data_IF_432513340380
#
_entry.id   IF_432513340380
#
_cell.length_a   1.000
_cell.length_b   1.000
_cell.length_c   1.000
_cell.angle_alpha   90.00
_cell.angle_beta   90.00
_cell.angle_gamma   90.00
#
_symmetry.space_group_name_H-M   'P 1'
#
loop_
_entity.id
_entity.type
_entity.pdbx_description
1 polymer ?
#
# COMPACT_ATOMS: atom_id res chain seq x y z
N UNK A 1 10.25 20.90 5.16
CA UNK A 1 9.26 20.22 5.26
C UNK A 1 9.96 19.40 6.82
N UNK A 2 11.34 19.50 7.24
CA UNK A 2 12.44 19.21 7.92
C UNK A 2 12.07 19.99 9.63
N UNK A 3 11.65 21.35 8.95
CA UNK A 3 11.34 22.71 9.84
C UNK A 3 9.85 22.59 10.63
N UNK A 4 9.18 21.98 9.50
CA UNK A 4 7.70 21.90 10.27
C UNK A 4 7.15 20.89 10.97
N UNK A 5 7.42 19.66 10.70
CA UNK A 5 7.61 18.36 11.27
C UNK A 5 8.24 17.96 12.08
N UNK A 6 9.35 18.97 12.88
CA UNK A 6 10.27 18.94 14.23
C UNK A 6 9.62 20.12 14.90
N UNK A 7 8.63 20.90 14.26
CA UNK A 7 8.17 22.37 15.07
C UNK A 7 7.91 21.91 16.13
N UNK A 8 8.01 22.60 17.60
CA UNK A 8 7.14 22.08 18.76
C UNK A 8 5.78 22.43 18.95
N UNK A 9 5.96 23.85 18.61
CA UNK A 9 4.78 24.38 18.83
C UNK A 9 3.32 23.85 17.81
N UNK A 10 3.73 22.83 16.75
CA UNK A 10 2.66 22.67 16.63
C UNK A 10 2.39 21.26 16.77
N UNK A 11 0.58 20.92 16.88
CA UNK A 11 0.40 19.74 17.95
C UNK A 11 0.78 18.73 16.68
N UNK A 12 1.18 17.37 17.91
CA UNK A 12 1.81 16.04 16.80
C UNK A 12 0.69 15.94 15.63
N UNK A 13 -0.77 15.80 16.00
CA UNK A 13 -1.92 15.44 14.96
C UNK A 13 -1.54 16.39 13.97
N UNK A 14 -1.34 18.00 14.07
CA UNK A 14 -1.23 18.69 12.80
C UNK A 14 -0.07 18.10 12.03
N UNK A 15 1.18 18.09 13.01
CA UNK A 15 1.76 17.35 12.15
C UNK A 15 2.22 16.34 11.48
N UNK A 16 1.30 15.13 12.00
CA UNK A 16 0.46 14.02 10.82
C UNK A 16 -0.06 14.07 9.87
N UNK A 17 -1.37 15.02 10.06
CA UNK A 17 -1.69 15.23 8.95
C UNK A 17 -1.02 16.34 7.97
N UNK A 18 0.01 17.11 8.03
CA UNK A 18 0.99 17.79 7.50
C UNK A 18 1.97 16.65 6.20
N UNK A 19 1.97 15.20 7.35
CA UNK A 19 2.72 14.06 6.98
C UNK A 19 1.90 13.45 5.64
N UNK A 20 0.70 13.32 6.00
CA UNK A 20 -0.52 12.46 5.52
C UNK A 20 -0.87 13.24 4.04
N UNK A 21 -1.01 14.36 4.48
CA UNK A 21 -1.67 15.07 2.97
C UNK A 21 -0.14 15.73 1.80
N UNK A 22 1.16 15.90 2.50
CA UNK A 22 1.68 15.94 1.45
C UNK A 22 3.56 15.45 1.49
N UNK A 23 3.30 14.53 2.18
CA UNK A 23 4.37 13.49 2.16
C UNK A 23 3.70 12.23 1.88
N UNK A 24 2.77 11.61 1.94
CA UNK A 24 2.54 10.59 1.80
C UNK A 24 2.07 10.22 0.05
N UNK A 25 1.32 11.25 -0.33
CA UNK A 25 0.88 11.25 -1.90
C UNK A 25 2.15 11.37 -2.67
N UNK A 26 3.81 11.76 -1.93
CA UNK A 26 4.64 11.93 -2.88
C UNK A 26 5.39 10.65 -2.89
N UNK A 27 5.37 9.90 -1.92
CA UNK A 27 5.83 8.04 -1.67
C UNK A 27 5.00 7.68 -2.12
N UNK A 28 3.51 7.49 -2.08
CA UNK A 28 2.61 6.67 -2.84
C UNK A 28 2.15 6.84 -4.54
N UNK A 29 2.70 7.83 -4.80
CA UNK A 29 2.42 8.58 -6.68
C UNK A 29 3.28 6.51 -7.13
N UNK A 30 2.31 6.40 -8.21
CA UNK A 30 2.40 4.76 -9.33
C UNK A 30 2.21 3.77 -8.18
N UNK A 31 2.00 4.04 -6.98
CA UNK A 31 2.48 2.38 -6.39
C UNK A 31 1.25 1.42 -6.09
N UNK A 32 0.28 2.16 -7.44
CA UNK A 32 -0.93 0.95 -7.46
C UNK A 32 -0.06 0.19 -8.60
N UNK A 33 0.96 0.74 -9.20
CA UNK A 33 1.78 -0.27 -10.21
C UNK A 33 2.89 -1.11 -9.49
N UNK A 34 3.11 -1.00 -8.46
CA UNK A 34 4.52 -1.62 -7.62
C UNK A 34 3.74 -3.23 -7.03
N UNK A 35 4.90 -3.73 -7.25
CA UNK A 35 5.16 -5.74 -6.99
C UNK A 35 5.88 -5.99 -5.89
N UNK A 36 4.91 -5.37 -4.36
CA UNK A 36 5.09 -5.60 -3.50
C UNK A 36 6.03 -7.00 -2.77
N UNK A 37 6.92 -6.87 -2.71
CA UNK A 37 8.22 -7.88 -2.15
C UNK A 37 8.24 -7.71 -0.86
N UNK A 38 8.86 -8.98 0.27
CA UNK A 38 9.04 -8.44 1.73
C UNK A 38 9.67 -7.39 2.04
N UNK A 39 11.16 -7.52 1.10
CA UNK A 39 12.35 -6.42 1.49
C UNK A 39 11.40 -4.81 1.21
N UNK A 40 10.38 -5.02 -0.08
CA UNK A 40 10.02 -3.29 -0.14
C UNK A 40 9.19 -2.88 1.18
N UNK A 41 8.10 -3.94 1.43
CA UNK A 41 7.52 -3.94 2.60
C UNK A 41 7.88 -3.45 4.07
N UNK A 42 8.96 -3.85 4.08
CA UNK A 42 10.03 -3.82 5.25
C UNK A 42 10.52 -1.91 5.52
N UNK A 43 11.02 -1.58 4.13
CA UNK A 43 11.50 -0.41 3.74
C UNK A 43 10.33 0.49 3.64
N UNK A 44 9.19 0.12 3.31
CA UNK A 44 7.61 1.19 3.83
C UNK A 44 7.72 1.27 5.07
N UNK A 45 7.94 -0.14 5.91
CA UNK A 45 7.18 0.29 7.10
C UNK A 45 8.74 0.76 8.23
N UNK A 46 9.58 0.28 7.92
CA UNK A 46 10.89 1.48 8.50
C UNK A 46 10.49 2.89 8.09
N UNK A 47 10.14 3.55 7.32
CA UNK A 47 9.94 4.54 6.18
C UNK A 47 9.18 5.53 7.32
N UNK A 48 8.01 5.07 7.62
CA UNK A 48 6.74 5.34 8.39
C UNK A 48 7.44 5.89 9.93
N UNK A 49 7.81 4.38 10.01
CA UNK A 49 8.42 4.58 12.00
C UNK A 49 9.88 5.78 11.66
N UNK A 50 10.37 5.67 10.97
CA UNK A 50 11.21 6.88 10.66
C UNK A 50 10.76 8.55 10.68
N UNK A 51 9.48 8.07 9.94
CA UNK A 51 9.00 9.74 9.88
C UNK A 51 8.31 9.92 11.69
N UNK A 52 8.01 9.23 12.31
CA UNK A 52 7.32 9.31 13.76
C UNK A 52 8.08 9.47 14.57
N UNK A 53 9.48 8.30 14.21
CA UNK A 53 10.47 9.00 15.08
C UNK A 53 10.90 10.44 14.79
N UNK A 54 11.19 11.01 13.91
CA UNK A 54 11.45 12.44 13.50
C UNK A 54 10.54 13.58 13.92
N UNK A 55 8.97 12.94 13.71
CA UNK A 55 8.64 14.19 14.67
C UNK A 55 8.30 14.27 15.94
N UNK A 56 8.56 13.12 16.65
CA UNK A 56 8.91 13.21 18.11
C UNK A 56 10.16 13.45 18.60
N UNK A 57 11.47 13.60 17.52
CA UNK A 57 12.48 13.66 17.94
C UNK A 57 13.37 12.53 18.56
N UNK A 58 12.70 11.37 18.88
CA UNK A 58 13.24 10.28 19.09
C UNK A 58 14.79 9.81 18.59
N UNK A 59 16.02 10.10 19.25
CA UNK A 59 17.24 9.12 18.75
C UNK A 59 17.18 7.51 18.87
N UNK A 60 17.83 7.08 17.87
CA UNK A 60 17.97 5.66 17.91
C UNK A 60 18.48 5.00 19.14
N UNK A 61 19.30 6.15 19.45
CA UNK A 61 20.31 5.68 20.87
C UNK A 61 19.24 5.43 22.28
N UNK A 62 17.98 6.26 22.07
CA UNK A 62 17.14 6.07 23.25
C UNK A 62 16.57 4.39 23.52
N UNK A 63 16.68 3.66 22.49
CA UNK A 63 15.94 2.60 22.06
C UNK A 63 14.65 2.22 22.15
N UNK A 64 13.84 3.36 21.74
CA UNK A 64 11.77 3.47 22.00
C UNK A 64 11.55 2.54 21.57
N UNK A 65 11.14 1.20 21.30
CA UNK A 65 10.14 0.37 20.46
C UNK A 65 9.12 1.00 19.56
N UNK A 66 9.16 0.53 18.91
CA UNK A 66 8.18 0.37 17.74
C UNK A 66 6.75 0.92 18.27
N UNK A 67 5.86 0.42 19.19
CA UNK A 67 5.05 0.14 19.95
C UNK A 67 4.45 1.75 20.23
N UNK A 68 6.01 1.96 21.39
CA UNK A 68 5.78 2.95 22.32
C UNK A 68 5.53 4.33 21.50
N UNK A 69 6.55 4.57 20.22
CA UNK A 69 6.58 5.54 19.27
C UNK A 69 4.79 5.30 18.26
N UNK A 70 4.36 4.13 18.11
CA UNK A 70 2.61 4.76 17.62
C UNK A 70 1.87 5.16 18.99
N UNK A 71 2.04 4.51 20.12
CA UNK A 71 1.40 5.25 21.30
C UNK A 71 1.26 7.09 21.54
N UNK A 72 2.58 7.18 21.52
CA UNK A 72 2.84 8.35 21.41
C UNK A 72 2.56 9.97 20.37
N UNK A 73 2.74 9.04 18.79
CA UNK A 73 1.67 9.69 17.58
C UNK A 73 0.35 9.81 17.90
N UNK A 74 -0.44 8.65 18.31
CA UNK A 74 -1.94 8.04 18.78
C UNK A 74 -2.41 7.87 17.22
N UNK A 75 -1.49 6.52 16.39
CA UNK A 75 -1.66 6.34 15.17
C UNK A 75 -1.09 4.95 14.98
N UNK A 76 -2.03 4.14 14.06
CA UNK A 76 -1.49 2.99 13.99
C UNK A 76 -0.69 2.94 13.05
N UNK A 77 -0.23 2.09 12.08
CA UNK A 77 0.79 1.84 10.59
C UNK A 77 -0.26 1.75 9.64
N UNK A 78 0.05 2.83 9.02
CA UNK A 78 -1.12 2.94 7.67
C UNK A 78 -0.78 3.18 6.35
N UNK A 79 0.58 3.58 6.29
CA UNK A 79 1.33 3.54 5.01
C UNK A 79 0.93 2.24 4.21
N UNK A 80 1.27 1.26 4.50
CA UNK A 80 1.41 0.10 3.65
C UNK A 80 -0.27 -0.58 3.47
N UNK A 81 -1.23 -0.03 4.43
CA UNK A 81 -3.03 -0.49 4.15
C UNK A 81 -3.35 0.24 3.50
N UNK A 82 -2.56 1.71 3.35
CA UNK A 82 -2.72 2.64 1.72
C UNK A 82 -2.50 2.01 0.73
N UNK A 83 -1.03 1.44 0.33
CA UNK A 83 -0.72 0.90 -0.69
C UNK A 83 -1.33 0.08 -1.08
N UNK A 84 -1.78 -1.42 0.03
CA UNK A 84 -2.63 -2.43 -0.44
C UNK A 84 -4.32 -1.76 -0.88
N UNK A 85 -4.66 -1.15 -0.32
CA UNK A 85 -6.47 -0.57 -0.83
C UNK A 85 -6.41 0.03 -1.77
N UNK A 86 -5.36 1.02 -2.38
CA UNK A 86 -4.97 1.36 -3.79
C UNK A 86 -4.99 1.08 -5.36
N UNK A 87 -4.35 0.01 -4.67
CA UNK A 87 -3.80 -1.21 -5.32
C UNK A 87 -4.92 -2.46 -5.65
N UNK A 88 -5.86 -2.88 -4.94
CA UNK A 88 -7.02 -3.36 -5.13
C UNK A 88 -7.89 -2.89 -5.66
N UNK A 89 -8.29 -1.16 -5.27
CA UNK A 89 -9.73 -0.16 -6.09
C UNK A 89 -9.09 -0.26 -7.59
N UNK A 90 -7.72 -0.36 -8.08
CA UNK A 90 -7.09 -0.23 -8.82
C UNK A 90 -7.39 -0.83 -9.81
N UNK A 91 -7.30 -2.43 -9.07
CA UNK A 91 -7.99 -3.56 -9.79
C UNK A 91 -9.27 -3.83 -10.10
N UNK A 92 -10.10 -3.23 -9.32
CA UNK A 92 -11.44 -2.95 -9.51
C UNK A 92 -11.86 -1.98 -10.88
N UNK A 93 -11.19 -0.85 -10.92
CA UNK A 93 -11.06 -0.53 -11.88
C UNK A 93 -11.07 -0.71 -12.97
N UNK A 94 -10.18 -0.81 -13.16
CA UNK A 94 -9.35 -1.91 -14.69
C UNK A 94 -10.43 -3.24 -14.97
N UNK A 95 -10.84 -3.72 -13.96
CA UNK A 95 -11.81 -5.11 -14.41
C UNK A 95 -13.15 -4.59 -14.75
N UNK A 96 -13.84 -3.58 -14.37
CA UNK A 96 -15.17 -2.97 -14.79
C UNK A 96 -14.99 -1.93 -16.53
N UNK A 97 -14.16 -2.02 -16.57
CA UNK A 97 -13.67 -0.95 -17.86
C UNK A 97 -13.58 -1.29 -18.85
N UNK A 98 -14.32 -1.77 -20.25
CA UNK A 98 -13.49 -2.33 -21.06
C UNK A 98 -13.07 -1.45 -22.13
N UNK A 99 -12.15 -0.57 -22.10
CA UNK A 99 -11.01 0.88 -22.32
C UNK A 99 -9.75 -0.13 -21.92
N UNK A 100 -10.06 -1.03 -21.25
CA UNK A 100 -8.28 -2.14 -20.64
C UNK A 100 -8.89 -3.69 -20.72
N UNK A 101 -9.24 -3.76 -21.90
CA UNK A 101 -9.32 -5.33 -22.09
C UNK A 101 -8.28 -5.55 -22.95
N UNK A 102 -6.89 -5.01 -23.20
CA UNK A 102 -5.90 -5.52 -23.58
C UNK A 102 -5.18 -5.73 -21.89
N UNK A 103 -4.90 -4.70 -21.00
CA UNK A 103 -4.48 -4.79 -19.32
C UNK A 103 -5.18 -5.80 -18.98
N UNK A 104 -6.55 -5.99 -19.27
CA UNK A 104 -7.39 -7.64 -18.24
C UNK A 104 -6.60 -8.80 -18.73
N UNK A 105 -6.39 -8.54 -20.16
CA UNK A 105 -5.59 -9.38 -21.28
C UNK A 105 -4.32 -9.94 -20.13
N UNK A 106 -3.08 -9.23 -20.09
CA UNK A 106 -1.96 -9.36 -19.50
C UNK A 106 -2.20 -9.72 -18.44
N UNK A 107 -3.20 -9.52 -17.29
CA UNK A 107 -2.82 -9.65 -16.11
C UNK A 107 -3.47 -10.94 -15.64
N UNK A 108 -4.24 -11.22 -16.73
CA UNK A 108 -4.92 -12.83 -16.37
C UNK A 108 -3.44 -14.20 -17.16
N UNK A 109 -3.16 -13.18 -17.55
CA UNK A 109 -2.00 -14.40 -18.25
C UNK A 109 -1.92 -14.68 -19.89
N UNK A 110 -3.00 -14.39 -20.20
CA UNK A 110 -3.61 -14.93 -21.57
C UNK A 110 -2.73 -14.53 -22.70
N UNK A 111 -1.55 -14.24 -22.77
CA UNK A 111 -0.79 -14.01 -23.61
C UNK A 111 0.15 -14.90 -24.17
N UNK A 112 0.27 -14.84 -25.44
CA UNK A 112 1.00 -16.21 -26.31
C UNK A 112 2.50 -15.98 -25.91
N UNK A 113 3.16 -17.19 -25.18
CA UNK A 113 4.69 -17.29 -25.30
C UNK A 113 5.11 -18.44 -24.24
N UNK A 114 6.24 -18.98 -24.38
CA UNK A 114 7.22 -19.54 -23.54
C UNK A 114 7.95 -18.40 -22.53
N UNK A 115 7.83 -19.06 -21.06
CA UNK A 115 8.39 -18.05 -20.00
C UNK A 115 9.45 -18.57 -19.95
N UNK A 116 10.99 -18.24 -20.13
CA UNK A 116 11.98 -18.05 -19.06
C UNK A 116 12.44 -18.65 -18.48
N UNK A 117 12.91 -20.25 -18.50
CA UNK A 117 13.80 -20.76 -17.29
C UNK A 117 14.30 -19.88 -16.17
N UNK A 118 13.79 -19.99 -14.86
CA UNK A 118 14.39 -18.99 -13.45
C UNK A 118 13.63 -19.27 -12.57
N UNK A 119 14.15 -18.58 -11.82
CA UNK A 119 13.29 -18.52 -10.20
C UNK A 119 12.01 -17.70 -10.86
N UNK A 120 10.87 -18.17 -9.82
CA UNK A 120 9.39 -17.81 -9.65
C UNK A 120 9.77 -16.44 -9.51
N UNK A 121 9.17 -15.37 -10.31
CA UNK A 121 8.75 -13.40 -9.48
C UNK A 121 7.59 -13.67 -8.76
N UNK A 122 7.68 -13.10 -8.05
CA UNK A 122 6.06 -12.37 -7.22
C UNK A 122 5.75 -12.02 -8.32
N UNK A 123 4.61 -12.13 -8.48
CA UNK A 123 3.65 -11.47 -9.74
C UNK A 123 2.52 -10.01 -9.07
N UNK A 124 2.40 -9.22 -9.99
CA UNK A 124 1.30 -8.22 -9.45
C UNK A 124 0.14 -8.98 -8.51
N UNK A 125 -0.54 -9.87 -9.55
CA UNK A 125 -1.64 -10.16 -9.02
C UNK A 125 -1.72 -11.04 -7.68
N UNK A 126 -0.12 -11.81 -7.53
CA UNK A 126 0.10 -12.90 -6.39
C UNK A 126 -0.33 -11.12 -4.59
N UNK A 127 -0.38 -10.39 -5.00
CA UNK A 127 -0.37 -10.10 -4.10
C UNK A 127 -1.59 -9.18 -3.58
N UNK A 128 -2.06 -9.12 -4.75
CA UNK A 128 -3.95 -8.85 -4.60
C UNK A 128 -4.33 -10.28 -3.87
N UNK A 129 -4.09 -11.46 -4.52
CA UNK A 129 -4.74 -12.43 -3.92
C UNK A 129 -4.43 -13.02 -2.47
N UNK A 130 -2.96 -12.40 -1.88
CA UNK A 130 -2.57 -12.83 -0.78
C UNK A 130 -3.38 -11.77 0.20
N UNK A 131 -3.79 -10.78 -0.08
CA UNK A 131 -4.31 -9.49 0.63
C UNK A 131 -5.80 -9.49 0.85
N UNK A 132 -6.28 -10.56 -0.25
CA UNK A 132 -8.07 -10.41 -0.45
C UNK A 132 -8.48 -11.95 -0.30
N UNK A 133 -7.45 -12.86 -0.24
CA UNK A 133 -8.03 -14.18 0.24
C UNK A 133 -8.61 -15.13 -1.20
N UNK A 134 -8.42 -13.96 -1.92
CA UNK A 134 -9.41 -14.59 -3.54
C UNK A 134 -8.28 -15.07 -4.08
N UNK A 135 -8.69 -16.56 -4.43
CA UNK A 135 -7.76 -17.61 -5.27
C UNK A 135 -7.59 -17.15 -6.75
N UNK A 136 -8.62 -17.48 -7.33
CA UNK A 136 -9.14 -17.56 -8.90
C UNK A 136 -9.35 -15.95 -9.17
N UNK A 137 -8.67 -15.72 -10.33
CA UNK A 137 -8.96 -14.19 -11.17
C UNK A 137 -9.90 -14.14 -11.64
N UNK A 138 -11.03 -15.66 -11.61
CA UNK A 138 -12.25 -15.47 -11.98
C UNK A 138 -13.70 -15.04 -11.10
N UNK A 139 -12.75 -15.09 -9.95
CA UNK A 139 -13.45 -14.59 -8.37
C UNK A 139 -13.54 -13.36 -8.21
N UNK A 140 -12.36 -12.75 -8.62
CA UNK A 140 -11.68 -11.24 -8.55
C UNK A 140 -12.82 -10.79 -9.40
N UNK A 141 -13.17 -11.22 -11.30
CA UNK A 141 -13.68 -10.53 -11.98
C UNK A 141 -15.27 -10.43 -11.46
N UNK A 142 -15.63 -11.75 -11.40
CA UNK A 142 -17.49 -11.48 -10.32
C UNK A 142 -17.59 -10.95 -9.26
N UNK A 143 -16.89 -10.35 -8.34
CA UNK A 143 -16.85 -9.07 -7.59
C UNK A 143 -16.81 -7.73 -8.09
N UNK A 144 -15.79 -7.63 -8.83
CA UNK A 144 -15.58 -6.59 -9.31
C UNK A 144 -16.79 -5.70 -10.57
N UNK A 145 -17.41 -7.07 -10.91
CA UNK A 145 -18.86 -6.50 -11.76
C UNK A 145 -19.91 -5.87 -10.53
N UNK A 146 -19.98 -6.08 -9.59
CA UNK A 146 -20.82 -5.22 -7.85
C UNK A 146 -19.90 -4.75 -7.54
N UNK A 147 -19.48 -3.20 -7.70
CA UNK A 147 -19.38 -1.82 -7.04
C UNK A 147 -18.79 -1.94 -5.47
N UNK A 148 -20.16 -2.33 -5.12
CA UNK A 148 -20.26 -1.89 -3.54
C UNK A 148 -19.63 -3.61 -3.01
N UNK A 149 -19.84 -4.32 -3.21
CA UNK A 149 -18.87 -5.37 -2.79
C UNK A 149 -17.93 -5.66 -3.43
N UNK A 150 -16.94 -4.92 -3.64
CA UNK A 150 -15.77 -4.57 -4.05
C UNK A 150 -15.34 -3.60 -3.54
N UNK A 151 -16.13 -2.57 -3.28
CA UNK A 151 -15.63 -1.52 -2.01
C UNK A 151 -15.37 -2.35 -0.35
N UNK A 152 -16.19 -2.99 -0.12
CA UNK A 152 -16.30 -3.80 1.02
C UNK A 152 -15.24 -5.07 0.79
N UNK A 153 -14.76 -5.57 -0.12
CA UNK A 153 -13.36 -6.10 -0.06
C UNK A 153 -11.99 -5.59 -0.42
N UNK A 154 -12.28 -4.03 -0.72
CA UNK A 154 -10.82 -3.43 -0.35
C UNK A 154 -10.77 -2.53 1.10
N UNK A 155 -11.97 -2.55 1.95
CA UNK A 155 -12.22 -2.12 2.73
C UNK A 155 -11.61 -2.97 3.89
N UNK A 156 -11.64 -4.11 3.85
CA UNK A 156 -11.30 -5.08 4.60
C UNK A 156 -10.01 -5.93 4.25
N UNK A 157 -9.15 -5.29 3.50
CA UNK A 157 -7.97 -5.91 3.14
C UNK A 157 -6.98 -5.69 4.36
N UNK A 158 -6.32 -6.77 4.91
CA UNK A 158 -5.88 -6.84 6.08
C UNK A 158 -3.95 -7.40 5.35
#
# INVERSE_FOLDING_TARGET
MKKVLCCRQLNIKLRVRILCCYIWPVVLYGCEAWTIKEDTRRRLDAFEMWCYRRMLRLSWTQKVTNMRVLQRVGMSRKLMQTVKKRKVAYLGHILRNERYQLLQLIMMGKIEGKRHRGRRKKSWLRNIREWTGVTTVEQLFRLASDREEFSKLTANVQ
#
